data_IF_874309688273
#
_entry.id   IF_874309688273
#
_cell.length_a   1.000
_cell.length_b   1.000
_cell.length_c   1.000
_cell.angle_alpha   90.00
_cell.angle_beta   90.00
_cell.angle_gamma   90.00
#
_symmetry.space_group_name_H-M   'P 1'
#
loop_
_entity.id
_entity.type
_entity.pdbx_description
1 polymer ?
#
# COMPACT_ATOMS: atom_id res chain seq x y z
N UNK A 1 26.77 2.43 11.46
CA UNK A 1 25.36 3.18 12.00
C UNK A 1 24.05 2.86 10.51
N UNK A 2 23.07 2.59 11.09
CA UNK A 2 22.09 2.33 10.92
C UNK A 2 21.08 3.59 10.41
N UNK A 3 20.77 3.83 9.49
CA UNK A 3 20.24 5.21 8.79
C UNK A 3 18.99 4.89 9.27
N UNK A 4 18.06 5.93 10.04
CA UNK A 4 16.73 5.54 10.86
C UNK A 4 15.88 5.79 9.69
N UNK A 5 15.00 4.67 9.35
CA UNK A 5 14.16 5.30 8.47
C UNK A 5 12.78 5.44 8.97
N UNK A 6 12.12 5.97 8.64
CA UNK A 6 11.03 7.09 8.88
C UNK A 6 9.54 6.45 8.59
N UNK A 7 8.26 5.99 9.11
CA UNK A 7 7.50 6.22 7.96
C UNK A 7 6.15 7.30 8.63
N UNK A 8 5.86 7.92 7.18
CA UNK A 8 5.66 9.39 7.46
C UNK A 8 3.92 9.53 6.68
N UNK A 9 3.05 10.15 6.95
CA UNK A 9 2.03 10.07 5.65
C UNK A 9 2.58 11.48 4.62
N UNK A 10 2.33 10.99 3.56
CA UNK A 10 2.33 11.46 2.07
C UNK A 10 1.85 13.28 2.42
N UNK A 11 3.06 13.99 2.08
CA UNK A 11 2.01 15.60 1.69
C UNK A 11 2.41 16.13 0.55
N UNK A 12 1.87 16.89 0.59
CA UNK A 12 1.97 17.33 -1.21
C UNK A 12 3.25 17.98 -1.04
N UNK A 13 4.23 18.40 -0.89
CA UNK A 13 5.59 18.44 -1.07
C UNK A 13 6.55 16.59 -1.88
N UNK A 14 5.71 15.94 -1.36
CA UNK A 14 6.34 14.95 -1.94
C UNK A 14 6.46 14.21 -3.11
N UNK A 15 4.92 15.05 -3.62
CA UNK A 15 4.34 14.28 -4.67
C UNK A 15 5.64 13.85 -6.11
N UNK A 16 6.21 14.99 -6.17
CA UNK A 16 7.76 14.67 -7.44
C UNK A 16 8.43 13.74 -7.10
N UNK A 17 8.64 13.34 -5.79
CA UNK A 17 9.34 12.21 -5.57
C UNK A 17 8.66 10.92 -5.44
N UNK A 18 7.18 11.12 -5.08
CA UNK A 18 6.44 9.95 -5.64
C UNK A 18 6.43 9.54 -7.00
N UNK A 19 6.14 10.69 -7.73
CA UNK A 19 6.23 10.20 -9.21
C UNK A 19 7.48 9.65 -9.54
N UNK A 20 8.94 10.19 -9.54
CA UNK A 20 10.10 10.25 -9.70
C UNK A 20 10.30 8.23 -9.90
N UNK A 21 9.63 8.26 -7.96
CA UNK A 21 9.70 6.55 -7.76
C UNK A 21 8.72 5.25 -8.94
N UNK A 22 7.57 5.84 -8.68
CA UNK A 22 6.85 5.27 -9.81
C UNK A 22 6.86 5.24 -11.37
N UNK A 23 7.43 6.52 -11.77
CA UNK A 23 7.89 6.03 -13.09
C UNK A 23 9.22 5.40 -13.45
N UNK A 24 10.11 4.74 -11.91
CA UNK A 24 11.27 3.90 -12.32
C UNK A 24 10.72 2.31 -12.05
N UNK A 25 9.64 2.53 -11.49
CA UNK A 25 8.98 1.17 -10.86
C UNK A 25 8.05 0.62 -11.67
N UNK A 26 7.30 1.01 -12.50
CA UNK A 26 5.98 1.20 -13.53
C UNK A 26 6.37 1.56 -14.81
N UNK A 27 5.55 0.17 -16.12
CA UNK A 27 5.86 1.23 -16.94
C UNK A 27 4.46 2.68 -17.30
N UNK A 28 4.57 3.34 -18.27
CA UNK A 28 3.66 4.70 -18.06
C UNK A 28 1.93 4.01 -17.86
N UNK A 29 1.78 3.19 -18.20
CA UNK A 29 0.67 2.24 -18.53
C UNK A 29 -0.07 1.69 -17.21
N UNK A 30 0.99 1.51 -16.02
CA UNK A 30 0.50 1.11 -15.21
C UNK A 30 0.38 2.01 -13.97
N UNK A 31 1.24 3.35 -14.43
CA UNK A 31 1.48 4.59 -13.39
C UNK A 31 0.27 5.17 -13.12
N UNK A 32 0.07 5.95 -11.77
CA UNK A 32 -1.08 6.26 -11.15
C UNK A 32 -0.76 7.97 -11.99
N UNK A 33 -2.16 8.26 -12.71
CA UNK A 33 -2.15 9.80 -13.33
C UNK A 33 -1.76 10.68 -11.86
N UNK A 34 -1.02 11.68 -12.34
CA UNK A 34 -0.71 12.65 -10.98
C UNK A 34 -1.55 13.54 -10.56
N UNK A 35 -2.62 13.47 -10.92
CA UNK A 35 -4.20 14.02 -9.98
C UNK A 35 -4.34 13.00 -9.01
N UNK A 36 -4.33 11.68 -9.72
CA UNK A 36 -5.02 10.78 -8.57
C UNK A 36 -3.60 10.86 -7.25
N UNK A 37 -2.66 10.96 -7.66
CA UNK A 37 -2.01 11.00 -6.59
C UNK A 37 -2.03 12.36 -5.81
N UNK A 38 -2.35 13.42 -6.03
CA UNK A 38 -2.41 14.87 -5.52
C UNK A 38 -3.58 14.48 -4.72
N UNK A 39 -5.08 13.92 -5.06
CA UNK A 39 -6.32 13.74 -4.69
C UNK A 39 -6.16 13.19 -3.73
N UNK A 40 -5.44 12.25 -3.89
CA UNK A 40 -5.34 10.71 -2.71
C UNK A 40 -3.85 11.63 -1.20
N UNK A 41 -2.82 12.71 -1.77
CA UNK A 41 -2.57 12.88 -0.56
C UNK A 41 -3.31 14.14 0.12
N UNK A 42 -4.13 14.74 -0.96
CA UNK A 42 -5.46 15.51 0.08
C UNK A 42 -6.42 14.68 0.89
N UNK A 43 -6.99 14.26 0.19
CA UNK A 43 -7.67 13.09 0.97
C UNK A 43 -7.80 12.14 2.05
N UNK A 44 -6.56 11.52 1.72
CA UNK A 44 -6.42 9.88 2.21
C UNK A 44 -5.19 9.85 2.77
N UNK A 45 -4.55 10.56 3.22
CA UNK A 45 -2.81 11.36 3.44
C UNK A 45 -2.66 10.29 5.00
N UNK A 46 -3.81 10.03 5.60
CA UNK A 46 -3.60 8.89 6.67
C UNK A 46 -3.70 7.41 6.24
N UNK A 47 -3.84 6.81 4.68
CA UNK A 47 -3.63 5.54 3.80
C UNK A 47 -2.60 5.98 3.04
N UNK A 48 -1.64 6.70 2.93
CA UNK A 48 -0.86 6.81 2.10
C UNK A 48 0.14 7.24 2.81
N UNK A 49 0.90 6.00 2.58
CA UNK A 49 2.13 5.99 4.09
C UNK A 49 3.92 5.99 2.90
N UNK A 50 5.02 7.05 3.36
CA UNK A 50 5.91 6.78 2.51
C UNK A 50 6.89 6.39 3.91
N UNK A 51 8.08 5.57 3.39
CA UNK A 51 9.24 5.06 4.40
C UNK A 51 10.19 6.29 3.72
N UNK A 52 10.91 6.88 4.70
CA UNK A 52 12.08 7.95 4.12
C UNK A 52 13.32 7.31 5.02
N UNK A 53 14.33 7.98 4.76
CA UNK A 53 15.57 8.34 5.28
C UNK A 53 15.61 9.64 5.32
N UNK A 54 16.64 10.00 5.71
CA UNK A 54 16.92 11.56 6.15
C UNK A 54 17.27 11.92 4.77
N UNK A 55 17.66 11.51 3.52
CA UNK A 55 18.14 12.15 2.34
C UNK A 55 16.86 12.16 0.91
N UNK A 56 16.17 10.45 1.44
CA UNK A 56 15.45 10.62 -0.02
C UNK A 56 13.63 9.57 0.80
N UNK A 57 13.25 9.85 0.00
CA UNK A 57 12.03 8.38 -0.41
C UNK A 57 12.31 7.34 -0.94
N UNK A 58 12.44 5.93 0.27
CA UNK A 58 12.49 4.57 -0.48
C UNK A 58 11.53 3.81 -0.78
N UNK A 59 10.35 4.12 -0.58
CA UNK A 59 8.77 3.64 -0.86
C UNK A 59 7.62 4.34 -0.05
N UNK A 60 6.98 3.54 -1.11
CA UNK A 60 5.69 3.89 -0.48
C UNK A 60 4.33 3.01 -0.56
N UNK A 61 3.37 3.25 0.29
CA UNK A 61 1.66 2.75 0.31
C UNK A 61 0.95 3.32 -0.34
N UNK A 62 0.19 3.69 -1.19
CA UNK A 62 -1.13 4.08 -1.69
C UNK A 62 -2.36 3.35 -1.38
N UNK A 63 -2.98 3.52 -0.32
CA UNK A 63 -4.35 3.08 -0.14
C UNK A 63 -4.95 3.75 -0.31
N UNK A 64 -6.98 3.23 -0.19
CA UNK A 64 -8.05 4.28 -0.22
C UNK A 64 -8.68 3.64 0.25
N UNK A 65 -10.06 4.29 1.03
CA UNK A 65 -11.08 3.21 1.26
C UNK A 65 -12.11 2.93 -0.12
N UNK A 66 -12.51 2.21 -0.13
CA UNK A 66 -13.18 1.04 -0.98
C UNK A 66 -14.48 1.68 -1.47
N UNK A 67 -14.42 2.03 -2.55
CA UNK A 67 -16.02 2.93 -2.83
C UNK A 67 -16.81 2.23 -2.64
N UNK A 68 -17.04 0.62 -2.96
CA UNK A 68 -18.10 0.26 -3.23
C UNK A 68 -18.09 -0.76 -1.41
N UNK A 69 -17.33 -0.05 -0.45
CA UNK A 69 -16.77 -0.87 0.67
C UNK A 69 -16.16 -0.12 1.77
N UNK A 70 -16.83 0.96 1.88
CA UNK A 70 -15.46 2.00 2.42
C UNK A 70 -15.02 1.38 3.64
N UNK A 71 -15.52 0.33 4.56
CA UNK A 71 -14.85 -0.41 5.61
C UNK A 71 -14.01 -0.64 5.50
N UNK A 72 -13.26 -0.94 4.02
CA UNK A 72 -12.18 -1.79 3.42
C UNK A 72 -11.82 -1.11 2.88
N UNK A 73 -10.05 -0.86 3.27
CA UNK A 73 -8.61 -0.21 2.43
C UNK A 73 -8.24 -1.45 1.00
N UNK A 74 -8.22 -0.60 0.34
CA UNK A 74 -7.85 -1.30 -1.28
C UNK A 74 -6.14 -0.71 -1.10
N UNK A 75 -5.05 -1.16 -1.32
CA UNK A 75 -3.63 -0.80 -1.91
C UNK A 75 -3.60 -1.10 -3.22
N UNK A 76 -3.55 0.25 -3.50
CA UNK A 76 -3.24 0.14 -5.18
C UNK A 76 -1.81 0.09 -5.50
N UNK A 77 -1.09 0.59 -4.65
CA UNK A 77 0.33 0.42 -5.26
C UNK A 77 1.40 0.55 -4.00
N UNK A 78 2.32 -0.72 -4.01
CA UNK A 78 3.43 -0.48 -2.79
C UNK A 78 4.54 -0.67 -3.68
N UNK A 79 5.49 0.46 -3.30
CA UNK A 79 6.82 0.59 -4.17
C UNK A 79 7.69 0.54 -3.49
N UNK A 80 8.95 -0.08 -3.95
CA UNK A 80 10.33 0.00 -3.17
C UNK A 80 11.15 0.74 -4.11
N UNK A 81 12.29 1.54 -3.89
CA UNK A 81 13.11 2.06 -4.79
C UNK A 81 14.26 0.92 -4.65
N UNK A 82 14.51 0.49 -6.26
CA UNK A 82 15.34 -0.72 -6.42
C UNK A 82 16.11 -0.87 -5.62
N UNK A 83 17.39 -0.08 -5.08
CA UNK A 83 17.96 -0.22 -4.68
C UNK A 83 17.95 -0.63 -2.95
N UNK A 84 17.45 -0.52 -2.81
CA UNK A 84 16.48 -1.08 -1.09
C UNK A 84 15.31 -2.16 -0.95
N UNK A 85 15.49 -2.96 -1.95
CA UNK A 85 14.14 -4.08 -2.48
C UNK A 85 14.76 -5.07 -1.20
N UNK A 86 14.39 -6.20 -1.02
CA UNK A 86 14.52 -7.11 0.03
C UNK A 86 15.24 -6.83 1.48
N UNK A 87 14.77 -5.53 1.86
CA UNK A 87 15.54 -4.91 3.34
C UNK A 87 14.36 -4.59 4.60
N UNK A 88 13.49 -5.64 3.66
CA UNK A 88 11.76 -5.78 4.85
C UNK A 88 10.80 -4.10 4.80
N UNK A 89 11.50 -3.45 3.93
CA UNK A 89 10.57 -1.68 3.81
C UNK A 89 8.78 -2.32 3.35
N UNK A 90 9.10 -3.03 2.02
CA UNK A 90 7.52 -3.43 2.09
C UNK A 90 6.28 -3.83 3.24
N UNK A 91 7.42 -4.54 3.79
CA UNK A 91 6.71 -5.74 5.63
C UNK A 91 6.73 -4.44 6.21
N UNK A 92 7.39 -3.72 6.19
CA UNK A 92 7.00 -2.09 7.00
C UNK A 92 5.95 -1.55 6.97
N UNK A 93 6.08 -1.09 5.96
CA UNK A 93 5.06 -0.02 4.97
C UNK A 93 3.86 -1.02 5.02
N UNK A 94 3.39 -2.16 4.87
CA UNK A 94 1.92 -3.49 5.12
C UNK A 94 1.56 -3.07 6.74
N UNK A 95 2.74 -3.52 7.52
CA UNK A 95 2.61 -3.20 9.10
C UNK A 95 2.06 -2.39 9.69
N UNK A 96 2.80 -0.68 8.95
CA UNK A 96 2.47 0.56 9.11
C UNK A 96 0.90 0.82 9.15
N UNK A 97 0.26 0.32 7.78
CA UNK A 97 -1.27 0.87 7.23
C UNK A 97 -2.09 -0.42 8.18
N UNK A 98 -1.61 -1.50 8.31
CA UNK A 98 -2.30 -2.42 9.41
C UNK A 98 -2.76 -1.99 10.68
N UNK A 99 -1.28 -0.97 10.93
CA UNK A 99 -1.73 -0.27 12.43
C UNK A 99 -2.54 1.04 12.21
N UNK A 100 -2.82 1.38 11.17
CA UNK A 100 -3.73 2.39 10.55
C UNK A 100 -5.16 2.12 10.85
N UNK A 101 -5.51 0.72 10.20
CA UNK A 101 -6.97 0.17 10.04
C UNK A 101 -7.41 -0.65 11.43
N UNK A 102 -5.92 -0.53 12.13
CA UNK A 102 -6.75 -1.07 13.72
C UNK A 102 -7.07 0.62 14.46
N UNK A 103 -6.44 1.18 14.07
CA UNK A 103 -6.86 2.53 14.86
C UNK A 103 -7.88 3.59 14.21
N UNK A 104 -8.06 3.38 13.03
CA UNK A 104 -9.42 3.69 12.40
C UNK A 104 -9.71 2.80 11.88
N UNK A 105 -10.43 1.50 12.77
CA UNK A 105 -11.43 0.46 12.53
C UNK A 105 -11.79 -0.16 11.05
N UNK A 106 -10.46 -0.01 10.35
CA UNK A 106 -11.42 -0.35 9.05
C UNK A 106 -11.44 -2.42 9.48
N UNK A 107 -11.98 -2.90 8.40
CA UNK A 107 -12.52 -4.34 8.79
C UNK A 107 -11.33 -5.01 8.12
N UNK A 108 -10.66 -4.81 6.92
CA UNK A 108 -10.19 -5.44 6.35
C UNK A 108 -8.87 -4.41 5.39
N UNK A 109 -8.55 -4.95 4.82
CA UNK A 109 -7.63 -4.72 3.78
C UNK A 109 -7.21 -5.28 2.44
N UNK A 110 -7.42 -5.18 1.86
CA UNK A 110 -7.28 -6.12 0.35
C UNK A 110 -6.64 -5.29 -1.24
N UNK A 111 -6.00 -6.38 -1.83
CA UNK A 111 -5.16 -6.17 -2.39
C UNK A 111 -5.43 -6.94 -3.77
N UNK A 112 -4.75 -6.58 -4.73
CA UNK A 112 -4.40 -7.45 -6.30
C UNK A 112 -2.73 -8.25 -6.32
N UNK A 113 -2.94 -9.44 -6.15
CA UNK A 113 -1.22 -9.77 -5.88
C UNK A 113 -1.01 -10.35 -7.45
N UNK A 114 0.37 -10.06 -8.12
CA UNK A 114 0.47 -10.91 -9.15
C UNK A 114 1.03 -11.99 -8.73
N UNK A 115 1.00 -12.95 -9.62
CA UNK A 115 1.79 -14.42 -9.28
C UNK A 115 3.16 -14.63 -8.15
N UNK A 116 3.81 -13.98 -8.90
CA UNK A 116 4.98 -13.85 -8.08
C UNK A 116 5.54 -13.30 -6.68
N UNK A 117 4.11 -12.90 -6.26
CA UNK A 117 4.45 -12.05 -4.83
C UNK A 117 3.13 -13.14 -3.88
N UNK A 118 2.46 -13.56 -4.61
CA UNK A 118 1.38 -14.26 -3.82
C UNK A 118 2.37 -14.48 -2.14
N UNK A 119 3.27 -15.70 -2.64
CA UNK A 119 3.92 -15.92 -0.78
C UNK A 119 4.51 -14.86 -0.11
N UNK A 120 4.78 -13.71 -0.92
CA UNK A 120 5.20 -12.47 0.05
C UNK A 120 4.03 -12.14 0.48
N UNK A 121 2.80 -11.61 0.35
CA UNK A 121 1.54 -11.59 0.95
C UNK A 121 1.18 -12.23 1.80
N UNK A 122 1.13 -13.52 1.43
CA UNK A 122 0.84 -14.92 2.79
C UNK A 122 1.76 -14.52 3.31
N UNK A 123 2.91 -14.48 3.30
CA UNK A 123 3.98 -14.25 4.76
C UNK A 123 3.45 -12.78 5.80
N UNK A 124 3.05 -11.95 4.91
CA UNK A 124 2.50 -10.72 5.39
C UNK A 124 1.07 -10.85 5.75
N UNK A 125 0.27 -11.98 6.00
CA UNK A 125 -0.62 -12.21 6.54
C UNK A 125 -2.21 -11.98 5.80
N UNK A 126 -2.00 -11.74 4.75
CA UNK A 126 -2.88 -11.83 3.92
C UNK A 126 -3.54 -13.00 3.17
N UNK A 127 -4.78 -13.28 2.97
CA UNK A 127 -5.37 -14.54 2.25
C UNK A 127 -5.98 -14.67 0.99
N UNK A 128 -5.62 -15.51 0.75
CA UNK A 128 -6.35 -15.79 -0.98
C UNK A 128 -8.22 -15.59 -0.80
N UNK A 129 -8.30 -14.27 -1.32
CA UNK A 129 -10.26 -14.13 -0.98
C UNK A 129 -11.09 -14.58 -2.10
N UNK A 130 -10.32 -15.12 -3.26
CA UNK A 130 -11.26 -15.61 -4.32
C UNK A 130 -11.29 -17.42 -4.37
N UNK A 131 -12.72 -17.39 -4.42
CA UNK A 131 -13.30 -18.54 -4.39
C UNK A 131 -13.24 -18.86 -5.62
N UNK A 132 -13.33 -18.26 -6.59
CA UNK A 132 -13.21 -18.05 -8.07
C UNK A 132 -12.76 -18.89 -8.56
N UNK A 133 -12.90 -19.37 -10.07
CA UNK A 133 -11.88 -20.61 -10.94
C UNK A 133 -11.35 -19.59 -11.81
N UNK A 134 -11.39 -18.01 -11.65
CA UNK A 134 -11.07 -16.97 -12.50
C UNK A 134 -9.98 -16.72 -12.49
N UNK A 135 -8.55 -16.45 -12.95
CA UNK A 135 -7.32 -15.86 -12.61
C UNK A 135 -7.89 -14.55 -13.86
N UNK A 136 -7.92 -13.23 -13.19
CA UNK A 136 -7.92 -12.32 -14.35
C UNK A 136 -6.59 -11.60 -14.61
N UNK A 137 -6.64 -10.91 -15.80
CA UNK A 137 -5.12 -10.34 -15.98
C UNK A 137 -4.75 -9.60 -14.62
N UNK A 138 -5.48 -8.75 -13.86
CA UNK A 138 -5.52 -7.77 -12.76
C UNK A 138 -4.43 -8.90 -11.46
N UNK A 139 -4.19 -9.93 -12.06
CA UNK A 139 -3.73 -11.18 -10.34
C UNK A 139 -4.91 -11.19 -9.54
N UNK A 140 -4.09 -11.65 -8.32
CA UNK A 140 -5.36 -12.46 -7.26
C UNK A 140 -5.75 -11.64 -6.10
N UNK A 141 -7.18 -11.36 -5.86
CA UNK A 141 -7.06 -10.75 -4.94
C UNK A 141 -7.04 -11.63 -3.66
N UNK A 142 -6.89 -10.34 -2.90
CA UNK A 142 -6.26 -11.28 -1.38
C UNK A 142 -6.73 -9.90 -0.43
N UNK A 143 -6.56 -10.53 0.78
CA UNK A 143 -7.21 -9.78 1.89
C UNK A 143 -6.45 -10.09 3.70
N UNK A 144 -6.34 -9.16 3.74
CA UNK A 144 -5.90 -9.21 5.31
C UNK A 144 -7.48 -8.82 6.19
N UNK A 145 -7.69 -9.73 7.72
CA UNK A 145 -8.82 -9.59 8.10
C UNK A 145 -8.04 -8.37 9.68
N UNK A 146 -8.76 -7.52 9.63
CA UNK A 146 -8.36 -6.74 11.20
C UNK A 146 -9.00 -7.48 12.58
N UNK A 147 -7.95 -8.09 13.02
CA UNK A 147 -8.45 -8.94 14.29
C UNK A 147 -9.30 -8.39 15.78
N UNK A 148 -9.55 -6.81 15.24
CA UNK A 148 -9.48 -6.01 16.56
C UNK A 148 -10.61 -5.20 15.73
N UNK A 149 -11.02 -5.30 14.67
CA UNK A 149 -12.72 -5.01 14.07
C UNK A 149 -13.69 -4.69 15.11
N UNK A 150 -14.49 -3.82 15.08
CA UNK A 150 -15.05 -3.52 16.09
C UNK A 150 -16.89 -3.23 15.02
N UNK A 151 -17.82 -3.89 15.18
CA UNK A 151 -18.70 -3.33 14.45
C UNK A 151 -19.76 -2.16 14.77
N UNK A 152 -20.11 -1.58 14.19
CA UNK A 152 -20.54 -0.30 14.86
C UNK A 152 -21.96 -0.18 14.50
N UNK A 153 -23.08 -0.36 15.36
CA UNK A 153 -24.26 -0.20 15.34
C UNK A 153 -24.41 1.18 15.09
#
# INVERSE_FOLDING_TARGET
MEIPIKIIQASKSDLAEIETLQASSFPAEKQQPSHILEESIRKCADTFLLARDENQLLGYILSSPQSDNPQCLKIHSLVIESDHQRQGLGTLLLAALKEVAVEQNYKAIRLKSPDELLSYFEMNGFIDEETSLYVTSQGYSMIWFNPFYLEVQ
#
